data_IF_557721816527
#
_entry.id   IF_557721816527
#
_cell.length_a   1.000
_cell.length_b   1.000
_cell.length_c   1.000
_cell.angle_alpha   90.00
_cell.angle_beta   90.00
_cell.angle_gamma   90.00
#
_symmetry.space_group_name_H-M   'P 1'
#
loop_
_entity.id
_entity.type
_entity.pdbx_description
1 polymer ?
#
# COMPACT_ATOMS: atom_id res chain seq x y z
N UNK A 1 35.89 -27.71 -33.18
CA UNK A 1 35.81 -26.75 -31.83
C UNK A 1 34.98 -25.55 -32.73
N UNK A 2 34.14 -25.33 -33.36
CA UNK A 2 32.99 -24.23 -33.67
C UNK A 2 31.84 -24.47 -33.48
N UNK A 3 31.61 -26.05 -33.68
CA UNK A 3 30.44 -26.18 -32.34
C UNK A 3 29.95 -26.12 -31.07
N UNK A 4 31.40 -26.00 -30.25
CA UNK A 4 30.90 -26.15 -29.01
C UNK A 4 30.68 -24.11 -28.71
N UNK A 5 31.43 -23.60 -29.12
CA UNK A 5 31.08 -22.07 -29.32
C UNK A 5 29.64 -21.21 -30.09
N UNK A 6 29.40 -21.81 -30.74
CA UNK A 6 27.62 -21.54 -30.83
C UNK A 6 26.82 -22.19 -29.79
N UNK A 7 26.87 -23.32 -29.45
CA UNK A 7 25.93 -23.93 -28.17
C UNK A 7 26.14 -22.83 -27.37
N UNK A 8 27.37 -22.61 -26.79
CA UNK A 8 27.50 -21.54 -25.37
C UNK A 8 27.08 -20.31 -25.93
N UNK A 9 26.60 -19.85 -26.93
CA UNK A 9 26.21 -18.61 -27.15
C UNK A 9 24.74 -18.47 -27.33
N UNK A 10 24.13 -19.40 -27.69
CA UNK A 10 23.26 -19.49 -27.47
C UNK A 10 22.96 -19.96 -25.80
N UNK A 11 22.97 -20.76 -25.26
CA UNK A 11 22.87 -21.20 -24.17
C UNK A 11 22.74 -19.81 -23.09
N UNK A 12 23.87 -19.26 -23.13
CA UNK A 12 23.87 -17.40 -22.55
C UNK A 12 22.64 -16.88 -22.80
N UNK A 13 22.34 -17.17 -23.83
CA UNK A 13 20.79 -16.42 -24.57
C UNK A 13 19.70 -16.71 -23.72
N UNK A 14 19.44 -18.37 -24.04
CA UNK A 14 18.60 -18.65 -23.30
C UNK A 14 18.40 -17.98 -21.88
N UNK A 15 19.39 -18.58 -20.95
CA UNK A 15 19.52 -17.99 -19.67
C UNK A 15 18.68 -16.68 -19.20
N UNK A 16 19.53 -15.99 -19.97
CA UNK A 16 19.59 -14.58 -20.06
C UNK A 16 17.79 -14.42 -20.60
N UNK A 17 17.00 -14.70 -21.45
CA UNK A 17 15.76 -14.42 -21.83
C UNK A 17 15.02 -15.36 -20.50
N UNK A 18 15.21 -16.50 -19.70
CA UNK A 18 14.20 -17.05 -18.69
C UNK A 18 14.43 -15.78 -17.70
N UNK A 19 16.10 -15.95 -17.18
CA UNK A 19 15.71 -14.70 -16.13
C UNK A 19 14.91 -13.51 -15.87
N UNK A 20 15.17 -12.53 -17.46
CA UNK A 20 14.18 -11.66 -17.66
C UNK A 20 12.97 -12.04 -17.56
N UNK A 21 12.47 -13.22 -18.79
CA UNK A 21 10.78 -13.40 -18.68
C UNK A 21 10.60 -13.53 -17.41
N UNK A 22 11.39 -14.71 -16.43
CA UNK A 22 10.83 -15.14 -14.63
C UNK A 22 10.67 -13.73 -14.16
N UNK A 23 11.71 -12.84 -13.71
CA UNK A 23 11.49 -11.56 -12.90
C UNK A 23 10.96 -10.47 -13.31
N UNK A 24 10.11 -10.50 -14.73
CA UNK A 24 9.39 -9.66 -15.32
C UNK A 24 8.06 -9.93 -15.01
N UNK A 25 7.49 -11.26 -15.18
CA UNK A 25 6.35 -11.73 -14.80
C UNK A 25 6.20 -11.91 -13.35
N UNK A 26 7.01 -12.17 -12.60
CA UNK A 26 6.70 -12.17 -11.40
C UNK A 26 6.76 -10.86 -10.61
N UNK A 27 7.78 -10.02 -11.06
CA UNK A 27 7.44 -8.40 -10.54
C UNK A 27 5.91 -8.02 -11.22
N UNK A 28 5.67 -8.19 -12.04
CA UNK A 28 4.33 -7.84 -12.47
C UNK A 28 2.85 -8.67 -11.50
N UNK A 29 2.90 -9.89 -11.74
CA UNK A 29 2.43 -10.83 -11.33
C UNK A 29 1.97 -10.38 -9.72
N UNK A 30 3.11 -10.73 -8.68
CA UNK A 30 3.05 -10.57 -7.24
C UNK A 30 2.94 -8.95 -6.74
N UNK A 31 4.10 -8.49 -7.38
CA UNK A 31 4.13 -6.94 -6.48
C UNK A 31 3.41 -5.69 -7.42
N UNK A 32 3.60 -5.65 -8.81
CA UNK A 32 2.88 -4.73 -9.30
C UNK A 32 1.36 -4.73 -9.91
N UNK A 33 1.16 -5.54 -9.73
CA UNK A 33 -0.42 -5.78 -10.39
C UNK A 33 -1.58 -4.87 -9.82
N UNK A 34 -1.59 -5.00 -8.79
CA UNK A 34 -3.04 -4.07 -7.86
C UNK A 34 -2.72 -2.28 -8.66
N UNK A 35 -1.76 -2.46 -8.56
CA UNK A 35 -1.17 -0.98 -8.56
C UNK A 35 -1.44 -0.60 -10.33
N UNK A 36 -0.82 -1.47 -11.51
CA UNK A 36 -1.39 -1.60 -12.72
C UNK A 36 -3.27 -1.68 -13.14
N UNK A 37 -3.90 -2.38 -12.11
CA UNK A 37 -5.15 -2.58 -12.33
C UNK A 37 -5.81 -0.91 -12.11
N UNK A 38 -5.62 -0.69 -11.09
CA UNK A 38 -5.50 0.86 -10.68
C UNK A 38 -5.67 1.97 -11.61
N UNK A 39 -4.58 1.72 -12.09
CA UNK A 39 -4.04 2.61 -13.18
C UNK A 39 -5.15 2.75 -14.29
N UNK A 40 -5.01 1.55 -15.24
CA UNK A 40 -6.20 1.18 -16.31
C UNK A 40 -7.23 1.29 -15.49
N UNK A 41 -8.08 1.16 -14.29
CA UNK A 41 -8.95 1.57 -13.82
C UNK A 41 -9.40 3.41 -14.03
N UNK A 42 -8.38 4.35 -13.38
CA UNK A 42 -8.52 5.48 -13.28
C UNK A 42 -8.13 6.59 -14.66
N UNK A 43 -7.41 5.91 -15.85
CA UNK A 43 -6.91 5.97 -16.85
C UNK A 43 -8.07 5.98 -17.62
N UNK A 44 -9.07 4.96 -18.25
CA UNK A 44 -9.71 4.44 -18.66
C UNK A 44 -11.44 5.09 -18.32
N UNK A 45 -11.00 5.74 -17.07
CA UNK A 45 -12.73 6.27 -16.66
C UNK A 45 -13.37 5.20 -15.84
N UNK A 46 -13.13 3.88 -15.20
CA UNK A 46 -13.73 2.94 -15.29
C UNK A 46 -14.15 1.98 -15.78
N UNK A 47 -13.77 2.19 -17.13
CA UNK A 47 -14.24 1.85 -18.68
C UNK A 47 -13.78 0.12 -19.18
N UNK A 48 -12.69 -0.10 -17.79
CA UNK A 48 -11.74 -1.50 -18.60
C UNK A 48 -10.92 -2.04 -16.91
N UNK A 49 -11.42 -3.50 -17.21
CA UNK A 49 -11.02 -4.38 -16.27
C UNK A 49 -9.73 -5.20 -16.49
N UNK A 50 -8.38 -5.15 -15.83
CA UNK A 50 -7.06 -5.27 -15.76
C UNK A 50 -6.97 -7.14 -15.27
N UNK A 51 -6.47 -7.78 -15.98
CA UNK A 51 -6.27 -9.21 -15.63
C UNK A 51 -4.95 -9.13 -15.31
N UNK A 52 -4.64 -9.91 -14.04
CA UNK A 52 -3.50 -10.18 -13.37
C UNK A 52 -2.26 -10.70 -14.42
N UNK A 53 -2.87 -12.04 -14.46
CA UNK A 53 -2.36 -12.81 -15.42
C UNK A 53 -1.91 -12.66 -17.24
N UNK A 54 -3.29 -11.91 -17.88
CA UNK A 54 -2.89 -11.90 -19.02
C UNK A 54 -1.74 -10.59 -19.21
N UNK A 55 -2.31 -9.62 -18.17
CA UNK A 55 -1.50 -8.23 -17.99
C UNK A 55 0.26 -8.47 -18.18
N UNK A 56 0.74 -9.79 -16.99
CA UNK A 56 1.82 -9.83 -16.52
C UNK A 56 1.99 -10.65 -17.73
N UNK A 57 1.88 -11.79 -18.67
CA UNK A 57 2.38 -12.15 -19.52
C UNK A 57 2.32 -11.36 -20.78
N UNK A 58 1.29 -10.28 -21.00
CA UNK A 58 1.16 -9.51 -22.62
C UNK A 58 2.65 -8.83 -22.17
N UNK A 59 2.95 -7.93 -21.13
CA UNK A 59 3.87 -7.12 -20.69
C UNK A 59 5.10 -7.83 -20.82
N UNK A 60 5.66 -8.68 -20.35
CA UNK A 60 6.51 -9.35 -20.44
C UNK A 60 6.85 -9.41 -21.77
N UNK A 61 5.78 -10.39 -22.68
CA UNK A 61 6.15 -10.74 -24.10
C UNK A 61 6.41 -9.73 -24.79
N UNK A 62 6.13 -8.36 -24.36
CA UNK A 62 6.08 -7.04 -25.69
C UNK A 62 7.67 -6.66 -24.87
N UNK A 63 7.64 -6.53 -23.92
CA UNK A 63 9.42 -6.02 -23.64
C UNK A 63 10.24 -7.23 -23.94
N UNK A 64 10.27 -8.08 -23.76
CA UNK A 64 10.88 -9.55 -24.11
C UNK A 64 10.82 -9.37 -25.87
N UNK A 65 10.21 -9.09 -26.62
CA UNK A 65 10.18 -9.07 -28.10
C UNK A 65 11.21 -7.50 -28.46
N UNK A 66 10.55 -6.40 -27.64
CA UNK A 66 11.70 -5.45 -27.56
C UNK A 66 13.24 -5.70 -27.62
N UNK A 67 13.62 -6.48 -26.81
CA UNK A 67 14.94 -7.19 -26.20
C UNK A 67 15.15 -7.79 -27.85
N UNK A 68 14.33 -8.78 -28.12
CA UNK A 68 14.74 -9.57 -29.36
C UNK A 68 14.87 -8.45 -30.29
N UNK A 69 14.58 -7.44 -30.59
CA UNK A 69 14.58 -6.35 -31.66
C UNK A 69 16.10 -5.56 -31.37
N UNK A 70 16.22 -5.36 -30.61
CA UNK A 70 17.62 -4.42 -30.02
C UNK A 70 18.53 -5.44 -30.22
N UNK A 71 18.81 -6.66 -29.86
CA UNK A 71 19.56 -7.19 -30.24
C UNK A 71 20.07 -7.24 -31.81
N UNK A 72 18.71 -8.00 -32.69
CA UNK A 72 19.46 -7.75 -34.37
C UNK A 72 20.29 -6.31 -34.61
N UNK A 73 20.32 -5.37 -34.06
CA UNK A 73 20.83 -4.33 -34.08
C UNK A 73 22.09 -4.35 -33.64
N UNK A 74 22.52 -4.60 -32.25
CA UNK A 74 23.77 -4.13 -31.97
C UNK A 74 24.31 -5.32 -31.82
N UNK A 75 25.57 -5.32 -32.47
CA UNK A 75 26.85 -6.30 -32.11
C UNK A 75 27.33 -5.83 -30.75
N UNK A 76 26.74 -7.21 -29.86
CA UNK A 76 27.17 -7.00 -28.52
C UNK A 76 27.90 -8.42 -27.77
N UNK A 77 28.69 -8.46 -27.55
CA UNK A 77 29.65 -9.60 -26.77
C UNK A 77 28.72 -10.72 -26.07
N UNK A 78 28.84 -11.70 -26.61
CA UNK A 78 27.87 -12.47 -25.23
C UNK A 78 28.54 -12.50 -23.76
N UNK A 79 29.35 -12.21 -23.28
CA UNK A 79 30.26 -11.74 -21.90
C UNK A 79 28.71 -10.89 -21.35
N UNK A 80 28.70 -9.77 -21.85
CA UNK A 80 27.75 -8.60 -21.85
C UNK A 80 26.27 -8.68 -22.34
N UNK A 81 25.85 -9.71 -22.73
CA UNK A 81 24.45 -10.15 -23.33
C UNK A 81 23.40 -9.42 -22.84
N UNK A 82 23.51 -9.34 -21.06
CA UNK A 82 22.00 -9.18 -20.39
C UNK A 82 21.92 -7.35 -20.94
N UNK A 83 23.35 -6.50 -21.19
CA UNK A 83 23.19 -5.24 -21.54
C UNK A 83 21.89 -5.02 -22.75
N UNK A 84 21.42 -5.85 -23.48
CA UNK A 84 20.49 -6.47 -24.60
C UNK A 84 18.94 -5.56 -23.76
N UNK A 85 19.16 -6.33 -22.38
CA UNK A 85 17.82 -6.07 -21.76
C UNK A 85 17.56 -4.45 -20.94
N UNK A 86 18.48 -4.04 -20.65
CA UNK A 86 18.49 -2.29 -20.31
C UNK A 86 17.30 -1.89 -20.83
N UNK A 87 16.79 -1.14 -21.83
CA UNK A 87 15.94 -0.74 -22.56
C UNK A 87 14.20 -0.82 -22.26
N UNK A 88 14.34 -2.43 -22.32
CA UNK A 88 13.03 -3.47 -21.81
C UNK A 88 12.82 -2.84 -20.48
N UNK A 89 13.59 -3.14 -19.49
CA UNK A 89 13.90 -3.17 -18.18
C UNK A 89 13.58 -1.69 -17.56
N UNK A 90 14.24 -0.59 -18.36
CA UNK A 90 13.60 0.84 -17.86
C UNK A 90 12.44 1.20 -18.44
N UNK A 91 11.84 0.90 -19.48
CA UNK A 91 10.34 0.59 -19.87
C UNK A 91 9.11 0.24 -18.50
N UNK A 92 9.88 -0.85 -18.35
CA UNK A 92 9.23 -1.35 -17.24
C UNK A 92 9.40 -0.82 -15.96
N UNK A 93 10.24 -0.13 -15.78
CA UNK A 93 10.60 0.73 -14.35
C UNK A 93 9.52 1.82 -14.66
N UNK A 94 9.26 2.54 -16.03
CA UNK A 94 8.63 3.69 -16.07
C UNK A 94 7.49 3.36 -15.95
N UNK A 95 6.49 2.02 -16.47
CA UNK A 95 5.40 1.57 -16.41
C UNK A 95 4.68 1.34 -15.12
N UNK A 96 5.50 1.07 -14.84
CA UNK A 96 5.45 0.56 -12.83
C UNK A 96 5.85 1.91 -12.02
N UNK A 97 6.47 3.09 -12.40
CA UNK A 97 6.26 3.87 -11.69
C UNK A 97 5.03 4.86 -11.41
N UNK A 98 3.82 4.43 -11.04
CA UNK A 98 2.80 5.42 -11.09
C UNK A 98 2.66 5.98 -9.89
N UNK A 99 2.42 7.52 -9.88
CA UNK A 99 2.23 8.27 -8.99
C UNK A 99 0.72 7.83 -8.16
N UNK A 100 0.77 8.45 -6.88
CA UNK A 100 -0.37 8.06 -6.40
C UNK A 100 -1.63 8.97 -6.53
N UNK A 101 -1.03 10.50 -7.31
CA UNK A 101 -1.97 11.45 -7.98
C UNK A 101 -2.15 11.28 -9.30
N UNK A 102 -2.13 9.95 -9.57
CA UNK A 102 -2.34 9.68 -11.03
C UNK A 102 -3.93 10.10 -11.32
N UNK A 103 -4.59 10.41 -10.24
CA UNK A 103 -6.33 10.06 -10.51
C UNK A 103 -6.58 11.79 -10.81
N UNK A 104 -5.51 12.97 -10.71
CA UNK A 104 -5.79 14.61 -10.46
C UNK A 104 -5.13 14.79 -12.04
N UNK A 105 -4.22 14.62 -12.50
CA UNK A 105 -3.34 15.01 -13.56
C UNK A 105 -2.30 13.66 -14.12
N UNK A 106 -2.16 12.97 -14.70
CA UNK A 106 -1.51 12.06 -15.63
C UNK A 106 -0.16 12.83 -16.12
N UNK A 107 0.98 12.25 -15.72
CA UNK A 107 2.54 13.02 -15.74
C UNK A 107 3.33 12.10 -15.99
N UNK A 108 4.38 12.04 -16.88
CA UNK A 108 5.37 11.39 -17.03
C UNK A 108 6.39 11.93 -15.79
N UNK A 109 6.58 12.72 -15.36
CA UNK A 109 7.42 13.65 -14.23
C UNK A 109 8.51 13.49 -14.89
N UNK A 110 9.73 13.40 -14.21
CA UNK A 110 11.14 13.31 -14.46
C UNK A 110 11.63 12.25 -15.84
N UNK A 111 11.07 11.44 -15.65
CA UNK A 111 11.57 10.37 -17.13
C UNK A 111 11.36 11.05 -18.38
N UNK A 112 10.76 12.53 -18.50
CA UNK A 112 10.61 12.80 -19.59
C UNK A 112 12.00 13.43 -20.24
N UNK A 113 13.06 13.31 -19.36
CA UNK A 113 13.95 13.89 -19.55
C UNK A 113 15.02 12.84 -19.25
N UNK A 114 15.17 12.41 -18.12
CA UNK A 114 15.87 10.79 -17.59
C UNK A 114 15.74 9.80 -18.62
N UNK A 115 14.48 9.40 -19.23
CA UNK A 115 14.88 8.19 -20.03
C UNK A 115 15.42 8.33 -21.41
N UNK A 116 15.28 9.25 -22.27
CA UNK A 116 16.50 9.98 -23.08
C UNK A 116 17.38 9.93 -23.25
N UNK A 117 18.05 10.66 -21.57
CA UNK A 117 19.23 10.51 -21.08
C UNK A 117 19.64 9.28 -21.01
N UNK A 118 19.38 7.95 -20.39
CA UNK A 118 19.91 6.90 -19.96
C UNK A 118 19.80 6.32 -21.25
N UNK A 119 19.03 6.43 -22.16
CA UNK A 119 19.58 5.70 -24.12
C UNK A 119 20.75 6.59 -24.43
N UNK A 120 21.02 7.65 -23.96
CA UNK A 120 22.02 7.89 -24.77
C UNK A 120 23.45 7.51 -24.01
N UNK A 121 23.07 7.73 -22.63
CA UNK A 121 24.34 6.64 -21.87
C UNK A 121 24.35 5.20 -21.97
N UNK A 122 23.50 4.79 -22.22
CA UNK A 122 23.65 3.13 -22.86
C UNK A 122 23.89 2.95 -24.41
N UNK A 123 24.06 4.02 -25.24
CA UNK A 123 24.68 3.75 -26.10
C UNK A 123 25.96 4.09 -26.02
N UNK A 124 26.35 4.94 -24.71
CA UNK A 124 28.08 4.91 -24.56
C UNK A 124 28.59 3.56 -24.18
N UNK A 125 27.49 2.97 -23.14
CA UNK A 125 28.12 1.85 -22.13
C UNK A 125 28.46 0.88 -23.20
N UNK A 126 27.05 0.86 -24.10
CA UNK A 126 27.57 -0.64 -25.64
C UNK A 126 28.89 -0.40 -25.91
N UNK A 127 28.89 1.22 -26.27
CA UNK A 127 30.68 1.39 -26.78
C UNK A 127 31.91 0.82 -26.19
N UNK A 128 31.67 1.52 -24.71
CA UNK A 128 32.93 0.80 -23.70
C UNK A 128 32.89 -0.76 -23.38
N UNK A 129 31.56 -0.87 -23.43
CA UNK A 129 32.14 -2.74 -23.41
C UNK A 129 32.35 -3.21 -24.64
N UNK A 130 32.70 -2.69 -25.76
CA UNK A 130 32.64 -3.59 -26.84
C UNK A 130 34.36 -3.08 -26.92
N UNK A 131 34.80 -1.94 -26.67
CA UNK A 131 36.18 -1.54 -26.44
C UNK A 131 36.80 -2.65 -25.36
N UNK A 132 36.12 -2.40 -24.31
CA UNK A 132 36.66 -3.17 -23.47
C UNK A 132 37.07 -5.28 -24.01
N UNK A 133 36.09 -5.42 -24.53
CA UNK A 133 36.07 -6.81 -24.91
C UNK A 133 36.73 -6.94 -26.08
N UNK A 134 37.17 -6.23 -26.87
CA UNK A 134 38.03 -6.46 -27.71
C UNK A 134 39.56 -5.98 -27.56
N UNK A 135 39.96 -5.51 -26.19
CA UNK A 135 41.32 -5.19 -25.75
C UNK A 135 41.53 -7.08 -24.95
N UNK A 136 40.62 -7.03 -24.15
CA UNK A 136 40.72 -8.18 -23.10
C UNK A 136 40.91 -10.04 -23.98
N UNK A 137 40.45 -9.52 -25.20
CA UNK A 137 40.32 -11.01 -26.24
C UNK A 137 41.80 -11.52 -26.93
N UNK A 138 42.85 -11.09 -26.63
CA UNK A 138 44.16 -11.65 -27.00
C UNK A 138 44.56 -13.01 -25.72
N UNK A 139 43.86 -12.54 -24.27
CA UNK A 139 44.76 -13.38 -23.53
C UNK A 139 43.64 -14.38 -22.87
N UNK A 140 42.31 -15.00 -23.17
CA UNK A 140 41.18 -15.40 -22.00
C UNK A 140 41.18 -16.52 -23.03
N UNK A 141 40.71 -17.79 -22.43
CA UNK A 141 40.34 -18.94 -22.50
C UNK A 141 38.76 -18.42 -22.17
N UNK A 142 37.81 -19.48 -23.54
CA UNK A 142 36.62 -19.80 -23.72
C UNK A 142 35.44 -20.31 -22.75
N UNK A 143 35.45 -20.25 -21.15
CA UNK A 143 35.45 -20.72 -20.41
C UNK A 143 33.36 -20.09 -20.41
N UNK A 144 32.62 -21.04 -20.61
CA UNK A 144 30.72 -20.56 -20.34
C UNK A 144 30.97 -20.13 -19.04
N UNK A 145 31.19 -20.21 -18.02
CA UNK A 145 30.80 -19.92 -16.08
C UNK A 145 31.61 -18.45 -16.22
N UNK A 146 32.96 -18.45 -17.01
CA UNK A 146 33.17 -16.56 -16.84
C UNK A 146 32.56 -15.77 -17.72
N UNK A 147 31.96 -16.21 -18.69
CA UNK A 147 30.60 -14.86 -19.38
C UNK A 147 29.59 -15.10 -18.99
N UNK A 148 28.88 -16.03 -17.90
CA UNK A 148 27.83 -15.98 -17.13
C UNK A 148 27.96 -14.92 -16.38
N UNK A 149 28.64 -15.20 -15.33
CA UNK A 149 29.00 -14.18 -14.69
C UNK A 149 28.37 -12.92 -14.36
N UNK A 150 29.31 -11.97 -15.32
CA UNK A 150 28.71 -10.60 -15.92
C UNK A 150 27.84 -10.60 -16.10
N UNK A 151 27.16 -11.47 -16.72
CA UNK A 151 25.25 -11.04 -17.33
C UNK A 151 24.13 -11.04 -15.87
N UNK A 152 24.79 -12.00 -14.93
CA UNK A 152 24.19 -12.27 -14.06
C UNK A 152 24.41 -11.06 -12.81
N UNK A 153 25.31 -10.51 -12.83
CA UNK A 153 26.18 -9.47 -12.14
C UNK A 153 25.32 -7.84 -12.29
N UNK A 154 25.06 -7.87 -13.94
CA UNK A 154 23.82 -7.05 -14.52
C UNK A 154 22.60 -6.93 -14.55
N UNK A 155 22.23 -8.47 -14.48
CA UNK A 155 20.46 -8.52 -13.91
C UNK A 155 20.35 -7.87 -12.83
N UNK A 156 21.40 -8.70 -12.22
CA UNK A 156 21.58 -8.13 -10.43
C UNK A 156 21.12 -6.90 -10.14
N UNK A 157 21.80 -6.03 -10.86
CA UNK A 157 21.88 -4.05 -10.85
C UNK A 157 20.73 -4.24 -11.31
N UNK A 158 20.55 -4.23 -12.40
CA UNK A 158 19.40 -3.71 -13.61
C UNK A 158 17.93 -3.95 -12.49
N UNK A 159 17.82 -4.95 -11.84
CA UNK A 159 16.41 -5.79 -11.42
C UNK A 159 17.04 -4.65 -10.19
N UNK A 160 17.67 -4.88 -9.40
CA UNK A 160 17.33 -3.88 -7.97
C UNK A 160 17.08 -1.92 -8.43
N UNK A 161 17.95 -1.40 -9.16
CA UNK A 161 17.36 -0.46 -10.19
C UNK A 161 16.01 -0.26 -10.25
N UNK A 162 15.34 -0.82 -11.32
CA UNK A 162 13.89 -1.47 -11.67
C UNK A 162 13.18 -1.26 -10.30
N UNK A 163 13.58 -2.18 -9.26
CA UNK A 163 12.75 -1.69 -7.77
C UNK A 163 12.54 -1.00 -7.54
N UNK A 164 13.57 -0.05 -7.50
CA UNK A 164 14.25 0.80 -6.37
C UNK A 164 13.67 2.42 -7.28
N UNK A 165 13.46 2.13 -8.26
CA UNK A 165 13.11 3.65 -9.45
C UNK A 165 11.76 3.65 -9.70
N UNK A 166 10.95 2.17 -9.59
CA UNK A 166 9.92 1.77 -9.86
C UNK A 166 8.84 2.53 -8.40
N UNK A 167 7.04 2.18 -8.51
CA UNK A 167 6.67 2.47 -7.24
C UNK A 167 7.08 1.60 -6.16
N UNK A 168 7.44 1.61 -4.99
CA UNK A 168 7.55 0.82 -4.20
C UNK A 168 7.30 1.91 -2.74
N UNK A 169 6.12 2.72 -2.85
CA UNK A 169 5.42 3.44 -1.40
C UNK A 169 4.16 2.11 -1.17
N UNK A 170 5.35 1.29 0.18
CA UNK A 170 4.46 0.61 0.71
C UNK A 170 2.85 0.85 1.62
N UNK A 171 2.57 2.00 1.86
CA UNK A 171 1.47 2.93 1.86
C UNK A 171 0.61 2.65 0.91
N UNK A 172 0.85 2.92 -0.54
CA UNK A 172 0.12 3.17 -1.64
C UNK A 172 -0.01 1.64 -1.80
N UNK A 173 0.99 0.70 -1.74
CA UNK A 173 0.76 -0.70 -1.92
C UNK A 173 -0.83 -1.52 -1.48
N UNK A 174 -0.34 -1.11 0.03
CA UNK A 174 -1.49 -1.30 1.25
C UNK A 174 -3.13 -0.35 0.62
N UNK A 175 -3.02 0.71 0.02
CA UNK A 175 -4.52 1.04 -0.50
C UNK A 175 -4.52 0.30 -1.53
N UNK A 176 -4.04 0.00 -2.23
CA UNK A 176 -4.55 -0.73 -3.79
C UNK A 176 -5.03 -2.18 -3.68
N UNK A 177 -4.59 -2.64 -2.49
CA UNK A 177 -4.85 -4.16 -2.30
C UNK A 177 -5.87 -3.85 -1.42
N UNK A 178 -5.90 -3.16 -0.63
CA UNK A 178 -7.55 -2.95 0.28
C UNK A 178 -8.69 -2.80 -0.89
N UNK A 179 -7.94 -1.79 -1.70
CA UNK A 179 -9.19 -1.93 -2.41
C UNK A 179 -9.84 -2.99 -3.39
N UNK A 180 -8.86 -3.26 -3.89
CA UNK A 180 -9.10 -4.74 -4.55
C UNK A 180 -9.37 -5.73 -3.67
N UNK A 181 -9.38 -5.75 -2.60
CA UNK A 181 -9.63 -7.32 -2.25
C UNK A 181 -11.29 -6.92 -1.45
N UNK A 182 -11.67 -5.00 -1.19
CA UNK A 182 -12.92 -4.61 -1.13
C UNK A 182 -14.13 -4.93 -2.06
N UNK A 183 -13.21 -4.50 -3.15
CA UNK A 183 -13.97 -5.08 -4.77
C UNK A 183 -14.63 -6.71 -5.09
N UNK A 184 -13.56 -7.45 -4.65
CA UNK A 184 -13.53 -9.02 -4.50
C UNK A 184 -14.27 -9.07 -3.29
N UNK A 185 -14.97 -8.57 -2.73
CA UNK A 185 -15.43 -8.95 -1.16
C UNK A 185 -15.10 -9.57 -0.44
N UNK A 186 -13.48 -9.81 -0.16
CA UNK A 186 -12.90 -10.22 0.38
C UNK A 186 -12.80 -9.79 1.53
N UNK A 187 -13.55 -9.02 2.50
CA UNK A 187 -12.97 -8.00 3.43
C UNK A 187 -12.29 -8.72 4.61
N UNK A 188 -12.44 -9.90 4.97
CA UNK A 188 -11.40 -10.32 5.95
C UNK A 188 -10.04 -10.45 5.43
N UNK A 189 -9.88 -10.50 4.31
CA UNK A 189 -8.28 -10.38 3.71
C UNK A 189 -7.59 -8.99 3.57
N UNK A 190 -8.78 -8.09 3.31
CA UNK A 190 -8.56 -6.49 2.93
C UNK A 190 -8.17 -5.89 4.91
N UNK A 191 -8.98 -6.44 5.68
CA UNK A 191 -8.38 -5.79 7.01
C UNK A 191 -7.15 -6.20 7.61
N UNK A 192 -6.88 -7.56 7.13
CA UNK A 192 -5.23 -7.84 7.25
C UNK A 192 -4.37 -6.96 6.81
N UNK A 193 -4.22 -6.25 5.20
CA UNK A 193 -3.27 -5.72 4.76
C UNK A 193 -2.55 -4.71 5.53
N UNK A 194 -1.18 -4.66 5.73
CA UNK A 194 -0.54 -3.81 6.18
C UNK A 194 -0.81 -3.59 7.86
N UNK A 195 -2.03 -4.00 8.27
CA UNK A 195 -2.06 -4.24 10.29
C UNK A 195 -0.88 -4.40 10.81
N UNK A 196 0.22 -4.89 10.62
CA UNK A 196 1.53 -4.44 11.02
C UNK A 196 2.60 -3.43 10.30
N UNK A 197 1.79 -3.05 10.04
CA UNK A 197 2.76 -1.55 9.50
C UNK A 197 2.71 -0.72 10.24
N UNK A 198 3.52 0.31 10.54
CA UNK A 198 3.50 1.37 11.32
C UNK A 198 3.30 2.41 10.05
N UNK A 199 3.43 2.58 9.08
CA UNK A 199 3.07 3.17 8.29
C UNK A 199 1.60 3.32 7.50
N UNK A 200 0.85 4.59 7.43
CA UNK A 200 -0.22 4.81 6.81
C UNK A 200 -0.21 6.06 6.42
N UNK A 201 -1.88 6.55 5.94
CA UNK A 201 -2.24 7.48 5.15
C UNK A 201 -3.51 7.62 5.73
N UNK A 202 -4.67 8.68 5.49
CA UNK A 202 -5.70 9.50 6.30
C UNK A 202 -6.92 8.43 5.16
N UNK A 203 -5.95 7.91 3.78
CA UNK A 203 -6.96 7.46 2.88
C UNK A 203 -6.83 5.94 3.66
N UNK A 204 -6.18 4.86 3.82
CA UNK A 204 -5.38 3.43 4.01
C UNK A 204 -6.56 3.63 5.44
N UNK A 205 -6.43 4.79 6.60
CA UNK A 205 -7.51 4.90 7.45
C UNK A 205 -8.55 4.67 7.39
N UNK A 206 -9.20 5.56 6.34
CA UNK A 206 -10.41 5.34 5.39
C UNK A 206 -11.52 4.37 5.51
N UNK A 207 -10.42 3.58 4.56
CA UNK A 207 -10.39 1.89 3.85
C UNK A 207 -10.51 1.07 5.29
N UNK A 208 -9.47 1.24 6.10
CA UNK A 208 -9.67 0.30 6.74
C UNK A 208 -11.08 0.48 8.08
N UNK A 209 -11.36 1.32 8.27
CA UNK A 209 -12.56 2.43 9.18
C UNK A 209 -13.73 1.53 8.22
N UNK A 210 -14.15 1.69 7.07
CA UNK A 210 -15.06 1.18 6.13
C UNK A 210 -14.83 -0.51 6.52
N UNK A 211 -13.87 -1.27 6.37
CA UNK A 211 -13.48 -2.42 5.94
C UNK A 211 -13.90 -3.30 7.38
N UNK A 212 -13.63 -2.90 8.42
CA UNK A 212 -13.84 -2.97 10.15
C UNK A 212 -15.10 -2.95 9.81
N UNK A 213 -16.13 -1.49 9.25
CA UNK A 213 -17.64 -1.66 10.08
C UNK A 213 -18.30 -2.33 8.64
N UNK A 214 -17.79 -2.83 7.55
CA UNK A 214 -18.52 -3.93 6.93
C UNK A 214 -18.40 -4.99 7.86
N UNK A 215 -17.15 -5.53 8.65
CA UNK A 215 -17.46 -6.49 9.31
C UNK A 215 -17.89 -6.90 10.63
N UNK A 216 -18.50 -5.21 11.29
CA UNK A 216 -19.00 -5.66 11.80
C UNK A 216 -18.37 -5.09 13.65
N UNK A 217 -16.92 -4.83 12.67
CA UNK A 217 -16.03 -4.97 14.12
C UNK A 217 -14.93 -3.77 14.23
N UNK A 218 -15.82 -2.53 13.90
CA UNK A 218 -15.35 -1.16 13.60
C UNK A 218 -14.67 -0.79 15.41
N UNK A 219 -16.25 -0.94 16.17
CA UNK A 219 -15.44 -0.48 17.62
C UNK A 219 -14.61 -1.54 18.30
N UNK A 220 -14.88 -2.63 17.81
CA UNK A 220 -13.62 -3.80 18.98
C UNK A 220 -12.04 -3.38 18.29
N UNK A 221 -11.83 -3.26 17.26
CA UNK A 221 -10.29 -2.98 16.33
C UNK A 221 -9.95 -1.76 15.92
N UNK A 222 -10.83 -0.78 15.90
CA UNK A 222 -10.29 0.69 15.30
C UNK A 222 -8.95 1.06 15.94
N UNK A 223 -8.61 0.77 16.78
CA UNK A 223 -7.71 1.74 17.57
C UNK A 223 -6.14 0.62 17.48
N UNK A 224 -6.67 -1.16 17.03
CA UNK A 224 -5.62 -1.99 16.48
C UNK A 224 -4.52 -2.19 15.37
N UNK A 225 -4.99 -0.25 14.69
CA UNK A 225 -4.79 -0.40 13.37
C UNK A 225 -3.90 0.97 13.49
N UNK A 226 -2.36 1.70 12.85
CA UNK A 226 -2.41 2.85 12.86
C UNK A 226 -3.48 3.90 11.84
N UNK A 227 -3.20 5.08 12.85
CA UNK A 227 -4.48 6.07 12.48
C UNK A 227 -4.36 7.15 11.90
N UNK A 228 -4.52 7.85 10.94
CA UNK A 228 -4.17 9.64 10.46
C UNK A 228 -5.08 9.89 9.78
N UNK A 229 -5.50 11.50 10.62
CA UNK A 229 -6.12 12.14 10.02
C UNK A 229 -7.54 12.41 10.77
N UNK A 230 -7.91 11.49 12.09
CA UNK A 230 -8.90 11.62 12.73
C UNK A 230 -9.92 11.58 12.23
N UNK A 231 -11.42 12.20 12.40
CA UNK A 231 -12.55 12.09 12.40
C UNK A 231 -12.74 12.39 10.83
N UNK A 232 -12.01 13.28 10.40
CA UNK A 232 -12.02 13.67 8.54
C UNK A 232 -11.38 13.00 7.81
N UNK A 233 -10.74 11.43 8.50
CA UNK A 233 -10.47 10.58 7.75
C UNK A 233 -11.68 9.62 7.21
N UNK A 234 -12.17 9.52 7.52
CA UNK A 234 -13.56 8.81 7.92
C UNK A 234 -14.11 8.43 6.59
N UNK A 235 -14.35 9.73 5.73
CA UNK A 235 -14.79 9.14 4.27
C UNK A 235 -14.28 10.38 2.98
N UNK A 236 -13.92 10.29 1.89
CA UNK A 236 -13.73 10.83 0.96
C UNK A 236 -13.91 12.60 1.41
N UNK A 237 -13.20 12.93 1.07
CA UNK A 237 -13.12 14.46 1.33
C UNK A 237 -12.31 15.38 0.10
N UNK A 238 -12.13 14.59 -1.20
CA UNK A 238 -11.78 15.38 -2.41
C UNK A 238 -10.45 15.53 -2.77
N UNK A 239 -9.51 15.63 -1.56
CA UNK A 239 -8.18 16.31 -1.71
C UNK A 239 -7.19 15.02 -0.91
N UNK A 240 -7.34 14.24 0.24
CA UNK A 240 -6.45 13.72 1.27
C UNK A 240 -6.61 12.59 1.29
N UNK A 241 -8.17 12.25 1.36
CA UNK A 241 -8.87 11.51 1.63
C UNK A 241 -10.16 10.66 0.47
N UNK A 242 -9.72 9.67 -0.49
CA UNK A 242 -9.86 9.14 -1.67
C UNK A 242 -9.76 7.30 -1.42
N UNK A 243 -10.93 7.45 -2.68
CA UNK A 243 -10.48 5.96 -2.99
C UNK A 243 -10.78 6.03 -4.72
N UNK A 244 -9.38 5.00 -4.66
CA UNK A 244 -9.03 4.98 -6.39
C UNK A 244 -9.73 4.05 -7.44
N UNK A 245 -10.25 3.34 -6.70
CA UNK A 245 -10.77 1.77 -7.74
C UNK A 245 -11.82 1.33 -6.71
N UNK A 246 -11.81 1.21 -5.50
CA UNK A 246 -13.17 1.29 -5.04
C UNK A 246 -14.40 1.91 -5.03
N UNK A 247 -15.29 1.72 -4.94
CA UNK A 247 -16.81 2.58 -5.09
C UNK A 247 -16.80 3.27 -3.84
N UNK A 248 -16.65 4.82 -4.17
CA UNK A 248 -17.06 5.15 -3.14
C UNK A 248 -18.69 5.42 -2.41
N UNK A 249 -19.61 4.84 -4.02
CA UNK A 249 -21.14 4.61 -3.36
C UNK A 249 -21.28 3.66 -2.41
N UNK A 250 -20.54 2.39 -2.80
CA UNK A 250 -20.45 1.57 -1.32
C UNK A 250 -20.27 1.67 -0.23
N UNK A 251 -19.35 2.32 -0.16
CA UNK A 251 -19.70 3.45 1.48
C UNK A 251 -20.94 3.89 1.81
N UNK A 252 -20.94 4.84 1.19
CA UNK A 252 -21.94 5.75 1.22
C UNK A 252 -23.05 4.75 1.54
N UNK A 253 -23.81 4.04 1.03
CA UNK A 253 -24.92 3.20 1.03
C UNK A 253 -25.00 2.11 2.33
N UNK A 254 -23.32 1.40 2.58
CA UNK A 254 -23.29 0.94 3.41
C UNK A 254 -23.88 2.31 4.41
N UNK A 255 -23.39 3.28 5.14
CA UNK A 255 -24.04 4.16 5.98
C UNK A 255 -25.05 4.23 5.79
N UNK A 256 -25.72 4.56 4.66
CA UNK A 256 -27.26 4.87 4.65
C UNK A 256 -27.72 5.05 2.79
N UNK A 257 -27.30 6.47 2.71
CA UNK A 257 -27.45 7.31 1.45
C UNK A 257 -26.41 8.10 0.64
N UNK A 258 -25.96 7.19 -0.56
CA UNK A 258 -24.95 8.45 -1.23
C UNK A 258 -25.42 9.49 -1.42
N UNK A 259 -24.27 10.79 -1.15
CA UNK A 259 -24.15 11.97 -1.86
C UNK A 259 -23.29 12.52 -2.52
N UNK A 260 -23.81 13.15 -3.43
CA UNK A 260 -22.68 14.24 -3.86
C UNK A 260 -21.56 14.42 -3.65
N UNK A 261 -22.08 15.73 -2.99
CA UNK A 261 -21.12 16.72 -2.35
C UNK A 261 -20.32 16.18 -1.51
N UNK A 262 -19.42 16.50 -1.33
CA UNK A 262 -18.38 16.23 -0.15
C UNK A 262 -17.87 17.03 0.74
N UNK A 263 -18.65 16.45 2.18
CA UNK A 263 -19.18 17.37 3.53
C UNK A 263 -18.42 16.04 4.09
N UNK A 264 -17.71 17.15 5.52
CA UNK A 264 -17.62 16.58 6.65
C UNK A 264 -18.43 15.56 7.51
N UNK A 265 -18.00 14.70 7.99
CA UNK A 265 -18.56 13.26 8.54
C UNK A 265 -19.31 13.79 9.63
N UNK A 266 -19.63 14.86 10.16
CA UNK A 266 -20.16 14.80 11.53
C UNK A 266 -21.71 15.62 10.69
N UNK A 267 -21.42 16.57 9.34
CA UNK A 267 -22.70 17.44 8.80
C UNK A 267 -23.52 16.01 8.08
N UNK A 268 -22.21 15.28 7.30
CA UNK A 268 -22.92 13.86 7.02
C UNK A 268 -24.05 13.01 7.78
N UNK A 269 -23.58 12.46 9.15
CA UNK A 269 -24.32 11.90 10.05
C UNK A 269 -25.40 12.47 10.10
N UNK A 270 -25.30 13.68 10.71
CA UNK A 270 -26.16 14.60 11.19
C UNK A 270 -27.43 14.56 10.03
N UNK A 271 -26.96 14.97 8.75
CA UNK A 271 -27.78 14.61 7.31
C UNK A 271 -28.90 13.26 7.43
N UNK A 272 -28.13 12.20 7.75
CA UNK A 272 -28.40 10.74 7.76
C UNK A 272 -29.65 10.66 8.69
N UNK A 273 -29.35 11.46 10.01
CA UNK A 273 -30.13 11.02 11.15
C UNK A 273 -31.42 11.78 10.92
N UNK A 274 -31.79 13.05 10.58
CA UNK A 274 -32.50 13.96 10.39
C UNK A 274 -33.20 13.45 8.98
N UNK A 275 -33.21 12.69 8.19
CA UNK A 275 -33.85 12.04 7.42
C UNK A 275 -34.08 10.41 7.62
N UNK A 276 -34.13 10.31 9.01
CA UNK A 276 -34.09 8.61 9.63
C UNK A 276 -33.71 7.43 8.20
N UNK A 277 -32.35 8.33 7.75
CA UNK A 277 -31.47 7.34 7.07
C UNK A 277 -30.25 6.12 7.51
N UNK A 278 -29.80 6.78 8.92
CA UNK A 278 -28.94 6.29 9.69
C UNK A 278 -29.04 4.71 9.42
N UNK A 279 -28.31 4.09 9.28
CA UNK A 279 -27.90 2.60 9.72
C UNK A 279 -26.98 2.08 10.50
N UNK A 280 -27.22 1.31 11.18
CA UNK A 280 -26.46 0.53 12.63
C UNK A 280 -24.83 0.84 12.37
N UNK A 281 -24.22 0.67 11.30
CA UNK A 281 -22.68 1.49 10.86
C UNK A 281 -22.61 2.81 11.02
N UNK A 282 -23.78 3.59 10.37
CA UNK A 282 -23.32 4.88 10.57
C UNK A 282 -23.58 5.41 12.07
N UNK A 283 -24.18 4.45 12.88
CA UNK A 283 -24.09 4.90 14.76
C UNK A 283 -22.68 4.92 15.02
N UNK A 284 -22.20 3.36 14.67
CA UNK A 284 -20.58 3.19 15.00
C UNK A 284 -19.86 4.11 14.51
N UNK A 285 -19.89 4.32 13.11
CA UNK A 285 -19.17 5.60 12.63
C UNK A 285 -19.25 7.06 14.08
N UNK A 286 -20.69 7.72 13.77
CA UNK A 286 -20.82 9.00 14.77
C UNK A 286 -19.85 8.35 15.76
N UNK A 287 -19.94 7.64 16.64
CA UNK A 287 -19.05 6.63 18.12
C UNK A 287 -17.85 7.04 17.71
N UNK A 288 -17.05 6.38 17.11
CA UNK A 288 -15.95 6.06 16.60
C UNK A 288 -15.04 7.68 16.36
N UNK A 289 -16.07 8.31 15.25
CA UNK A 289 -15.81 9.82 15.00
C UNK A 289 -15.25 10.47 16.27
N UNK A 290 -16.17 10.44 17.20
CA UNK A 290 -15.69 11.10 18.62
C UNK A 290 -14.91 10.46 19.31
N UNK A 291 -14.55 9.27 19.24
CA UNK A 291 -13.41 8.79 19.63
C UNK A 291 -12.08 8.91 19.03
N UNK A 292 -11.98 9.24 17.83
CA UNK A 292 -10.70 9.81 16.91
C UNK A 292 -10.57 11.31 17.62
N UNK A 293 -11.83 12.26 17.68
CA UNK A 293 -11.63 13.40 18.07
C UNK A 293 -11.61 13.61 18.56
N UNK A 294 -11.65 12.86 20.45
CA UNK A 294 -11.32 12.87 21.99
C UNK A 294 -12.40 13.58 22.65
N UNK A 295 -13.55 13.11 21.62
CA UNK A 295 -14.95 14.32 21.99
C UNK A 295 -15.71 13.21 22.92
N UNK A 296 -15.06 12.39 24.53
CA UNK A 296 -15.86 11.66 25.16
C UNK A 296 -17.19 11.81 25.80
N UNK A 297 -17.67 13.25 25.86
CA UNK A 297 -18.68 13.91 26.67
C UNK A 297 -20.09 13.35 25.50
N UNK A 298 -19.68 13.79 24.09
CA UNK A 298 -20.36 13.22 22.47
C UNK A 298 -20.41 12.25 22.37
N UNK A 299 -19.61 11.19 22.31
CA UNK A 299 -19.17 9.74 22.70
C UNK A 299 -20.95 8.98 23.80
N UNK A 300 -20.25 9.31 24.43
CA UNK A 300 -21.14 8.91 25.66
C UNK A 300 -22.49 9.14 25.72
N UNK A 301 -23.01 10.22 25.40
CA UNK A 301 -24.63 10.80 24.83
C UNK A 301 -24.98 9.58 23.65
N UNK A 302 -24.97 10.17 22.76
CA UNK A 302 -24.37 8.55 21.71
C UNK A 302 -24.23 7.32 21.82
N UNK A 303 -23.58 6.74 22.54
CA UNK A 303 -23.55 5.49 22.89
C UNK A 303 -25.03 4.83 24.02
N UNK A 304 -25.16 5.75 24.99
CA UNK A 304 -26.41 5.65 25.31
C UNK A 304 -27.93 5.06 24.89
N UNK A 305 -27.83 6.05 23.97
CA UNK A 305 -28.58 5.57 22.41
C UNK A 305 -28.47 4.64 21.50
N UNK A 306 -27.91 4.16 21.14
CA UNK A 306 -27.56 3.01 20.44
C UNK A 306 -26.78 1.98 21.10
N UNK A 307 -26.56 1.89 22.26
CA UNK A 307 -26.05 0.32 22.42
C UNK A 307 -26.62 0.23 24.27
N UNK A 308 -27.14 -1.06 24.51
CA UNK A 308 -27.09 -1.02 26.03
C UNK A 308 -26.08 -1.46 26.83
N UNK A 309 -25.76 -0.72 27.99
CA UNK A 309 -24.56 -0.72 28.80
C UNK A 309 -24.59 -2.28 29.61
N UNK A 310 -24.08 -3.39 28.38
CA UNK A 310 -23.77 -4.65 29.11
C UNK A 310 -22.41 -4.88 28.50
N UNK A 311 -22.44 -6.77 28.92
CA UNK A 311 -21.25 -7.16 28.61
C UNK A 311 -20.70 -7.47 27.37
N UNK A 312 -21.79 -7.11 26.14
CA UNK A 312 -21.38 -7.35 24.67
C UNK A 312 -21.07 -5.55 24.29
N UNK A 313 -20.54 -4.66 24.87
CA UNK A 313 -19.87 -3.69 24.33
C UNK A 313 -18.78 -3.66 23.82
N UNK A 314 -18.76 -3.44 22.50
CA UNK A 314 -17.23 -3.36 21.89
C UNK A 314 -16.22 -2.28 22.81
N UNK A 315 -15.25 -3.23 22.84
CA UNK A 315 -14.00 -3.36 23.65
C UNK A 315 -13.37 -1.77 23.37
N UNK A 316 -12.94 -1.07 22.53
CA UNK A 316 -12.72 0.56 22.47
C UNK A 316 -13.99 1.20 23.31
N UNK A 317 -15.14 1.06 23.38
CA UNK A 317 -16.28 1.93 23.55
C UNK A 317 -16.35 1.58 25.21
N UNK A 318 -15.90 0.12 25.86
CA UNK A 318 -15.67 0.19 27.13
C UNK A 318 -14.36 1.09 27.62
N UNK A 319 -13.26 1.02 26.89
CA UNK A 319 -11.95 1.17 27.06
C UNK A 319 -12.52 3.19 27.49
N UNK A 320 -13.09 3.50 26.21
CA UNK A 320 -13.67 5.00 26.74
C UNK A 320 -14.46 5.21 27.39
N UNK A 321 -15.12 4.44 27.90
CA UNK A 321 -16.09 4.89 29.29
C UNK A 321 -15.11 4.59 30.34
N UNK A 322 -14.37 3.56 30.65
CA UNK A 322 -12.95 3.72 31.65
C UNK A 322 -12.41 5.04 31.38
N UNK A 323 -11.86 5.21 30.66
CA UNK A 323 -11.24 6.71 30.97
C UNK A 323 -12.01 8.13 30.91
N UNK A 324 -13.12 7.86 30.94
CA UNK A 324 -14.35 8.72 31.14
C UNK A 324 -14.32 8.94 32.50
N UNK A 325 -14.56 8.06 33.30
CA UNK A 325 -14.65 7.54 34.83
C UNK A 325 -13.34 8.10 35.63
N UNK A 326 -12.84 7.74 34.98
CA UNK A 326 -11.43 8.39 35.95
C UNK A 326 -11.07 10.09 35.59
N UNK A 327 -11.43 10.86 34.45
CA UNK A 327 -11.31 11.60 34.16
C UNK A 327 -12.57 12.95 34.64
N UNK A 328 -12.90 12.48 34.41
CA UNK A 328 -14.60 13.10 34.60
C UNK A 328 -14.82 13.49 36.06
N UNK A 329 -14.96 14.13 36.70
CA UNK A 329 -15.03 14.56 38.30
C UNK A 329 -16.96 14.03 38.68
N UNK A 330 -18.04 13.93 37.62
CA UNK A 330 -19.45 13.44 37.32
C UNK A 330 -19.58 13.06 35.97
N UNK A 331 -19.05 12.00 35.67
CA UNK A 331 -19.06 11.09 34.36
C UNK A 331 -20.37 11.22 33.69
N UNK A 332 -20.93 11.53 32.66
CA UNK A 332 -22.30 11.18 31.94
C UNK A 332 -22.81 9.69 32.06
N UNK A 333 -22.19 8.30 32.30
CA UNK A 333 -22.50 7.50 31.79
C UNK A 333 -21.29 6.92 33.32
N UNK A 334 -22.13 6.06 34.18
CA UNK A 334 -21.08 5.00 35.27
C UNK A 334 -20.92 3.69 34.15
N UNK A 335 -20.26 3.38 34.01
CA UNK A 335 -20.17 1.93 34.05
C UNK A 335 -18.68 1.19 34.80
N UNK A 336 -18.83 -0.14 34.77
CA UNK A 336 -17.70 -0.51 35.34
C UNK A 336 -17.35 -1.97 35.01
N UNK A 337 -16.20 -2.40 34.83
CA UNK A 337 -15.99 -3.75 34.70
C UNK A 337 -14.03 -4.26 34.95
N UNK A 338 -14.05 -4.66 36.30
CA UNK A 338 -13.31 -5.37 37.64
C UNK A 338 -12.14 -5.43 36.37
N UNK A 339 -11.74 -6.22 35.14
CA UNK A 339 -11.13 -6.94 34.28
C UNK A 339 -10.08 -5.47 33.61
N UNK A 340 -11.05 -4.72 33.29
CA UNK A 340 -10.42 -3.41 32.35
C UNK A 340 -9.79 -2.29 33.04
N UNK A 341 -10.82 -2.56 34.35
CA UNK A 341 -10.30 -1.16 35.39
C UNK A 341 -8.82 -1.83 35.75
N UNK A 342 -8.79 -2.76 36.23
CA UNK A 342 -7.34 -3.66 36.50
C UNK A 342 -6.37 -3.13 35.26
N UNK A 343 -6.62 -3.49 34.09
CA UNK A 343 -5.92 -2.75 33.01
C UNK A 343 -5.44 -1.56 32.79
N UNK A 344 -6.33 -0.69 33.14
CA UNK A 344 -6.20 0.64 33.18
C UNK A 344 -5.49 1.13 33.98
N UNK A 345 -5.58 0.47 35.47
CA UNK A 345 -4.60 0.90 36.66
C UNK A 345 -2.88 0.58 36.28
N UNK A 346 -2.86 -0.84 35.93
CA UNK A 346 -1.68 -0.86 35.26
C UNK A 346 -0.70 -0.07 34.00
N UNK A 347 -1.53 0.04 33.28
CA UNK A 347 -1.26 1.48 31.96
C UNK A 347 -0.83 2.42 33.01
N UNK A 348 -2.00 3.07 34.03
CA UNK A 348 -1.56 4.39 34.37
C UNK A 348 -0.08 4.01 35.40
N UNK A 349 0.04 3.20 35.98
CA UNK A 349 1.40 2.81 36.76
C UNK A 349 2.63 2.59 35.70
N UNK A 350 2.38 2.06 34.54
CA UNK A 350 3.55 2.08 33.68
C UNK A 350 3.69 3.61 33.17
N UNK A 351 2.90 4.25 32.43
CA UNK A 351 3.06 5.71 32.23
C UNK A 351 4.17 6.71 33.90
N UNK A 352 3.28 6.09 34.89
CA UNK A 352 4.19 7.25 35.86
C UNK A 352 5.48 6.51 35.82
N UNK A 353 6.04 5.26 35.79
CA UNK A 353 6.98 4.37 35.80
C UNK A 353 8.34 5.19 35.31
N UNK A 354 8.12 5.25 34.15
CA UNK A 354 8.83 5.80 33.18
C UNK A 354 8.77 7.71 32.83
N UNK A 355 10.12 8.46 33.19
CA UNK A 355 9.66 9.19 33.58
C UNK A 355 10.51 9.70 31.91
N UNK A 356 11.60 9.09 31.08
CA UNK A 356 11.64 9.35 30.02
C UNK A 356 11.17 9.30 28.90
N UNK A 357 10.22 10.31 27.87
CA UNK A 357 8.84 10.75 27.24
C UNK A 357 9.03 9.35 26.13
N UNK A 358 10.72 9.08 25.77
CA UNK A 358 10.78 7.88 24.27
C UNK A 358 10.79 6.78 25.08
N UNK A 359 11.27 6.10 26.00
CA UNK A 359 11.00 5.06 26.81
C UNK A 359 9.33 4.49 27.12
N UNK A 360 8.89 5.81 27.69
CA UNK A 360 7.47 5.53 28.12
C UNK A 360 6.72 5.30 27.15
N UNK A 361 6.86 5.93 25.91
CA UNK A 361 6.33 5.92 24.62
C UNK A 361 6.28 4.16 23.85
N UNK A 362 7.39 3.76 23.67
CA UNK A 362 8.41 2.70 23.59
C UNK A 362 7.50 1.59 24.08
N UNK A 363 7.38 1.77 25.50
CA UNK A 363 6.79 0.45 26.48
C UNK A 363 5.46 0.39 26.30
N UNK A 364 4.73 1.69 26.49
CA UNK A 364 3.20 1.77 26.32
C UNK A 364 2.52 1.61 24.93
N UNK A 365 3.74 1.78 23.87
CA UNK A 365 3.26 1.39 22.49
C UNK A 365 3.45 -0.40 22.32
N UNK A 366 4.32 -0.86 22.91
CA UNK A 366 4.27 -2.57 22.94
C UNK A 366 3.11 -3.21 23.82
N UNK A 367 2.84 -2.76 25.03
CA UNK A 367 1.61 -3.50 25.74
C UNK A 367 0.66 -3.09 25.51
N UNK A 368 0.22 -1.98 25.41
CA UNK A 368 -0.97 -1.33 25.49
C UNK A 368 -1.33 -0.09 23.96
N UNK A 369 -0.38 -0.77 22.79
CA UNK A 369 -0.52 0.45 21.77
C UNK A 369 -2.02 -0.28 21.15
N UNK A 370 -2.69 -1.02 21.09
CA UNK A 370 -3.98 -1.12 20.40
C UNK A 370 -5.19 -0.66 21.27
N UNK A 371 -5.22 -0.16 22.07
CA UNK A 371 -5.79 0.63 23.32
C UNK A 371 -5.81 1.75 22.96
N UNK A 372 -7.73 2.47 22.78
CA UNK A 372 -7.85 3.32 23.15
C UNK A 372 -7.07 4.41 23.98
N UNK A 373 -6.96 4.11 25.15
CA UNK A 373 -6.05 4.89 26.22
C UNK A 373 -4.83 5.16 25.30
N UNK A 374 -4.39 4.13 24.54
CA UNK A 374 -2.49 4.79 23.79
C UNK A 374 -2.91 5.90 22.66
N UNK A 375 -3.99 5.55 22.28
CA UNK A 375 -4.48 6.79 21.27
C UNK A 375 -4.81 7.67 22.07
N UNK A 376 -6.15 8.15 22.81
CA UNK A 376 -6.00 9.08 23.69
C UNK A 376 -5.10 10.11 23.93
N UNK A 377 -3.75 9.46 24.66
CA UNK A 377 -2.78 10.01 25.45
C UNK A 377 -1.76 10.54 24.46
N UNK A 378 -1.44 9.73 23.01
CA UNK A 378 -0.60 9.94 22.33
C UNK A 378 -0.27 10.47 20.77
N UNK A 379 -1.89 10.18 20.29
CA UNK A 379 -2.33 10.96 18.93
C UNK A 379 -3.28 11.64 19.20
#
# INVERSE_FOLDING_TARGET
MISKTTNSTFAIKVICAILFILFSFCYLYYYQADLIAMAQHVLSGGKTCYNRLIGAILITAVLWSLQLGLQSLALIPKRFYAVTYFPSLLILTILTDISPDIDKKFSFGAWLWVFPTLLLLYGGVIRLLNRLYKMEGKTRQNNIFGNLWPNFSLFFIMFVLGCTFSNHNDVFHYRMKVEQKLIEGDFKAAAEVGKQSIHTDSSLTMLRIYDLSVLGKLGEQLFEYPLVGHAEAMLPNGSSVKMMFASERALYRHLGVWIKEKVDIYSYLRFLKQRNRATRAAHDYELCAYLLDKKLTLFAKALEKYYPLDEHLPKHYKEALILMSHKMSNPTLQYHENVMEADFADFKTLERKYTNPQERYAILADSYGTTYWFYYLYH
#
